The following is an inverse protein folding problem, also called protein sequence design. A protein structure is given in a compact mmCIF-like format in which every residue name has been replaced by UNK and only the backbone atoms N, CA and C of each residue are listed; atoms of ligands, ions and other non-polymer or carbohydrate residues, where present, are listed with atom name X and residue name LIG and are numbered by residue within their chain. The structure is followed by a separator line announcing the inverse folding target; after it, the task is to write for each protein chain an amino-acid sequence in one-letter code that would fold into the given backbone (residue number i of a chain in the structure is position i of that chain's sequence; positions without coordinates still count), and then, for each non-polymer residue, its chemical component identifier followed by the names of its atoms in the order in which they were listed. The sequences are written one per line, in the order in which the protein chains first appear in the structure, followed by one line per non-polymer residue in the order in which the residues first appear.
data_IF_515503284912
#
_entry.id   IF_515503284912
#
_cell.length_a   1.000
_cell.length_b   1.000
_cell.length_c   1.000
_cell.angle_alpha   90.00
_cell.angle_beta   90.00
_cell.angle_gamma   90.00
#
_symmetry.space_group_name_H-M   'P 1'
#
loop_
_entity.id
_entity.type
_entity.pdbx_description
1 polymer ?
#
# COMPACT_ATOMS: atom_id res chain seq x y z
N UNK A 1 -2.53 -3.74 42.63
CA UNK A 1 -0.82 -4.16 41.91
C UNK A 1 -1.40 -3.96 40.17
N UNK A 2 -1.73 -3.23 39.84
CA UNK A 2 -1.85 -3.01 38.29
C UNK A 2 -0.80 -3.30 37.09
N UNK A 3 -0.60 -3.99 36.65
CA UNK A 3 0.64 -4.43 35.77
C UNK A 3 0.13 -3.55 34.37
N UNK A 4 1.26 -2.42 34.20
CA UNK A 4 1.19 -1.41 33.13
C UNK A 4 0.72 -2.15 31.81
N UNK A 5 1.58 -3.25 31.45
CA UNK A 5 1.54 -3.90 30.22
C UNK A 5 0.59 -4.26 29.56
N UNK A 6 -0.15 -3.91 28.32
CA UNK A 6 -1.09 -4.42 27.72
C UNK A 6 -0.95 -5.82 27.49
N UNK A 7 -2.52 -6.17 27.42
CA UNK A 7 -3.03 -7.29 27.65
C UNK A 7 -2.30 -8.29 26.35
N UNK A 8 -2.39 -7.48 25.42
CA UNK A 8 -1.63 -8.32 23.76
C UNK A 8 -1.08 -7.48 23.41
N UNK A 9 0.19 -8.19 22.34
CA UNK A 9 1.26 -7.59 21.82
C UNK A 9 0.71 -6.31 20.95
N UNK A 10 1.24 -4.97 21.43
CA UNK A 10 0.90 -4.09 20.74
C UNK A 10 1.79 -4.49 18.89
N UNK A 11 0.99 -3.84 17.65
CA UNK A 11 1.26 -4.14 16.36
C UNK A 11 1.81 -3.22 16.35
N UNK A 12 2.99 -3.28 15.59
CA UNK A 12 4.45 -2.58 15.44
C UNK A 12 4.61 -2.37 13.77
N UNK A 13 4.42 -1.27 13.27
CA UNK A 13 4.58 -0.93 11.81
C UNK A 13 5.72 -1.92 11.02
N UNK A 14 5.69 -2.47 9.87
CA UNK A 14 6.84 -3.31 9.35
C UNK A 14 8.26 -2.93 8.94
N UNK A 15 8.01 -1.72 8.97
CA UNK A 15 9.17 -0.45 8.70
C UNK A 15 9.61 0.48 10.24
N UNK A 16 10.99 0.36 10.55
CA UNK A 16 11.25 1.11 11.98
C UNK A 16 11.90 2.31 11.24
N UNK A 17 11.27 4.02 11.75
CA UNK A 17 11.75 4.70 11.28
C UNK A 17 12.92 5.18 12.52
N UNK A 18 13.77 5.38 11.74
CA UNK A 18 15.29 5.84 13.08
C UNK A 18 14.99 7.27 12.49
N UNK A 19 14.67 8.27 13.43
CA UNK A 19 14.77 9.51 13.71
C UNK A 19 15.35 9.70 15.12
N UNK A 20 16.09 11.30 14.90
CA UNK A 20 16.98 11.28 16.10
C UNK A 20 15.79 11.91 16.89
N UNK A 21 16.35 12.26 18.42
CA UNK A 21 15.92 12.89 19.64
C UNK A 21 15.34 14.23 18.89
N UNK A 22 14.49 14.71 19.39
CA UNK A 22 13.59 16.40 19.24
C UNK A 22 13.12 16.28 17.65
N UNK A 23 13.01 15.36 16.92
CA UNK A 23 11.91 15.56 15.46
C UNK A 23 10.77 14.94 16.00
N UNK A 24 9.71 15.96 15.01
CA UNK A 24 8.51 15.55 15.29
C UNK A 24 8.46 14.15 15.46
N UNK A 25 7.06 13.82 15.81
CA UNK A 25 6.71 12.44 16.34
C UNK A 25 6.17 11.77 14.75
N UNK A 26 7.10 10.43 13.82
CA UNK A 26 6.97 10.13 12.59
C UNK A 26 4.80 9.57 12.61
N UNK A 27 5.03 10.38 10.89
CA UNK A 27 3.68 9.72 10.49
C UNK A 27 3.30 8.30 10.66
N UNK A 28 2.28 8.40 11.38
CA UNK A 28 2.05 6.78 11.75
C UNK A 28 1.78 5.81 10.39
N UNK A 29 2.53 5.29 10.35
CA UNK A 29 1.97 4.25 9.17
C UNK A 29 0.58 3.21 9.25
N UNK A 30 -0.75 3.26 8.83
CA UNK A 30 -1.76 2.80 9.34
C UNK A 30 -1.96 1.61 8.23
N UNK A 31 -2.52 0.38 8.90
CA UNK A 31 -2.27 -0.78 8.29
C UNK A 31 -3.11 -0.64 6.70
N UNK A 32 -3.81 0.20 5.93
CA UNK A 32 -4.65 0.30 5.33
C UNK A 32 -3.32 1.28 4.46
N UNK A 33 -2.46 2.21 4.83
CA UNK A 33 -1.53 2.81 4.23
C UNK A 33 -0.61 1.46 3.72
N UNK A 34 -0.36 0.68 4.36
CA UNK A 34 0.86 -0.82 3.60
C UNK A 34 0.34 -1.20 3.08
N UNK A 35 -1.06 -1.58 3.41
CA UNK A 35 -1.91 -2.16 1.75
C UNK A 35 -1.74 -1.63 0.68
N UNK A 36 -2.03 -0.08 0.66
CA UNK A 36 -2.17 0.70 -0.34
C UNK A 36 -0.66 0.69 -1.16
N UNK A 37 0.08 0.82 -0.14
CA UNK A 37 1.83 0.82 -1.30
C UNK A 37 2.01 -0.19 -1.61
N UNK A 38 1.52 -1.53 -1.40
CA UNK A 38 1.72 -2.73 -1.54
C UNK A 38 0.79 -2.89 -3.19
N UNK A 39 -0.55 -2.34 -3.42
CA UNK A 39 -1.18 -1.83 -4.42
C UNK A 39 -0.29 -1.02 -5.30
N UNK A 40 0.25 -0.36 -5.11
CA UNK A 40 0.66 0.97 -5.77
C UNK A 40 1.91 0.46 -6.18
N UNK A 41 2.68 -0.66 -5.53
CA UNK A 41 3.62 -1.05 -5.69
C UNK A 41 3.80 -2.38 -7.31
N UNK A 42 2.59 -3.13 -7.21
CA UNK A 42 1.72 -3.99 -7.75
C UNK A 42 1.11 -3.76 -9.32
N UNK A 43 0.50 -1.93 -8.96
CA UNK A 43 0.12 -1.40 -10.25
C UNK A 43 1.23 -1.07 -11.18
N UNK A 44 2.01 -0.45 -10.58
CA UNK A 44 3.70 0.20 -11.28
C UNK A 44 4.12 -0.77 -12.17
N UNK A 45 4.14 -1.85 -11.21
CA UNK A 45 5.03 -3.03 -12.13
C UNK A 45 4.01 -3.58 -13.50
N UNK A 46 3.19 -4.20 -13.17
CA UNK A 46 1.92 -4.65 -14.01
C UNK A 46 1.30 -3.72 -15.04
N UNK A 47 0.91 -2.24 -14.96
CA UNK A 47 0.98 -1.21 -15.75
C UNK A 47 -0.79 -0.88 -15.38
N UNK A 48 -1.07 -1.81 -14.96
CA UNK A 48 -2.98 -2.00 -14.77
C UNK A 48 -2.90 -2.62 -12.68
N UNK A 49 -4.05 -2.12 -12.46
CA UNK A 49 -4.96 -2.90 -11.51
C UNK A 49 -5.83 -3.14 -11.62
N UNK A 50 -6.59 -4.70 -11.02
CA UNK A 50 -7.73 -5.13 -10.75
C UNK A 50 -8.64 -4.82 -9.72
N UNK A 51 -9.48 -5.02 -9.72
CA UNK A 51 -10.51 -4.59 -8.85
C UNK A 51 -9.99 -5.94 -7.35
N UNK A 52 -10.20 -6.78 -8.12
CA UNK A 52 -9.83 -8.54 -7.38
C UNK A 52 -9.04 -7.97 -6.63
N UNK A 53 -7.79 -7.68 -7.50
CA UNK A 53 -6.34 -7.50 -6.50
C UNK A 53 -6.53 -6.09 -5.85
N UNK A 54 -6.91 -4.94 -5.75
CA UNK A 54 -7.36 -4.05 -4.89
C UNK A 54 -8.32 -5.10 -3.77
N UNK A 55 -9.18 -5.49 -3.64
CA UNK A 55 -9.77 -6.39 -2.44
C UNK A 55 -9.41 -7.59 -1.94
N UNK A 56 -8.41 -8.04 -2.60
CA UNK A 56 -7.43 -9.22 -1.99
C UNK A 56 -6.62 -8.66 -1.30
N UNK A 57 -5.68 -7.32 -0.73
CA UNK A 57 -5.19 -6.63 -0.18
C UNK A 57 -6.10 -5.98 0.95
N UNK A 58 -7.73 -6.28 1.03
CA UNK A 58 -8.07 -6.03 1.88
C UNK A 58 -8.61 -4.36 1.80
N UNK A 59 -8.99 -3.47 0.59
CA UNK A 59 -9.41 -2.39 0.51
C UNK A 59 -10.56 -2.48 -0.41
N UNK A 60 -11.13 -1.37 0.30
CA UNK A 60 -12.60 -0.77 0.12
C UNK A 60 -12.20 -0.20 -1.92
N UNK A 61 -12.87 -0.84 -3.25
CA UNK A 61 -12.47 -0.21 -4.38
C UNK A 61 -13.10 1.21 -4.53
N UNK A 62 -13.99 1.25 -3.91
CA UNK A 62 -14.53 2.60 -4.02
C UNK A 62 -13.99 4.12 -3.51
N UNK A 63 -12.81 3.40 -2.44
CA UNK A 63 -12.20 4.67 -2.18
C UNK A 63 -10.82 5.07 -3.19
N UNK A 64 -10.36 4.09 -4.25
CA UNK A 64 -9.51 4.41 -5.61
C UNK A 64 -10.47 4.54 -6.68
N UNK A 65 -11.76 4.33 -7.06
CA UNK A 65 -12.15 3.98 -8.42
C UNK A 65 -13.10 5.47 -8.03
N UNK A 66 -13.69 5.48 -7.22
CA UNK A 66 -14.97 6.39 -7.01
C UNK A 66 -14.22 8.19 -6.47
N UNK A 67 -14.97 9.20 -7.49
CA UNK A 67 -14.60 10.78 -6.72
C UNK A 67 -15.01 10.90 -5.82
N UNK A 68 -14.27 11.36 -4.33
CA UNK A 68 -15.18 11.78 -3.45
C UNK A 68 -14.71 13.58 -3.36
N UNK A 69 -16.46 14.03 -3.21
CA UNK A 69 -16.67 15.18 -3.35
C UNK A 69 -15.79 16.30 -4.89
N UNK A 70 -15.29 17.39 -4.14
CA UNK A 70 -14.48 17.80 -5.61
C UNK A 70 -13.24 16.92 -5.81
N UNK A 71 -12.94 16.24 -4.99
CA UNK A 71 -11.65 15.30 -5.45
C UNK A 71 -11.81 14.09 -6.86
N UNK A 72 -11.24 14.14 -7.62
CA UNK A 72 -11.56 13.01 -8.84
C UNK A 72 -10.95 11.95 -8.13
N UNK A 73 -10.94 10.50 -8.71
CA UNK A 73 -11.08 9.65 -8.14
C UNK A 73 -9.09 9.17 -8.77
N UNK A 74 -8.63 8.33 -7.85
CA UNK A 74 -7.50 8.28 -7.38
C UNK A 74 -6.80 7.42 -9.13
N UNK A 75 -7.96 6.20 -9.51
CA UNK A 75 -7.73 5.39 -10.86
C UNK A 75 -8.29 6.22 -11.88
N UNK A 76 -8.12 5.44 -12.47
CA UNK A 76 -9.20 5.67 -14.03
C UNK A 76 -9.54 4.44 -14.47
N UNK A 77 -10.27 3.74 -15.36
CA UNK A 77 -10.38 3.23 -16.43
C UNK A 77 -9.43 2.38 -16.97
N UNK A 78 -8.44 1.76 -17.55
CA UNK A 78 -7.62 1.30 -17.94
C UNK A 78 -8.46 0.82 -19.32
N UNK A 79 -7.43 0.19 -20.35
CA UNK A 79 -8.00 -0.27 -21.70
C UNK A 79 -8.96 -1.60 -21.72
N UNK A 80 -8.73 -2.37 -21.06
CA UNK A 80 -9.74 -3.40 -20.97
C UNK A 80 -10.89 -3.26 -19.59
N UNK A 81 -11.98 -3.98 -20.20
CA UNK A 81 -12.97 -4.07 -18.73
C UNK A 81 -12.54 -4.55 -17.69
N UNK A 82 -12.12 -4.00 -16.66
CA UNK A 82 -11.38 -4.36 -15.01
C UNK A 82 -10.31 -3.95 -15.15
N UNK A 83 -9.74 -3.25 -15.97
CA UNK A 83 -8.24 -2.75 -15.63
C UNK A 83 -8.81 -1.52 -14.95
N UNK A 84 -7.80 -1.07 -14.52
CA UNK A 84 -7.48 0.24 -13.48
C UNK A 84 -6.19 0.71 -13.74
N UNK A 85 -6.12 2.24 -14.04
CA UNK A 85 -4.96 2.63 -14.43
C UNK A 85 -4.36 4.03 -13.33
N UNK A 86 -3.37 4.17 -12.75
CA UNK A 86 -2.88 5.15 -11.94
C UNK A 86 -2.79 6.94 -12.82
N UNK A 87 -3.53 7.55 -11.90
CA UNK A 87 -4.15 9.11 -12.39
C UNK A 87 -3.06 10.18 -11.92
N UNK A 88 -3.15 11.30 -12.60
CA UNK A 88 -2.41 12.41 -11.91
C UNK A 88 -2.89 12.89 -10.55
N UNK A 89 -3.59 12.41 -9.95
CA UNK A 89 -4.56 12.57 -9.14
C UNK A 89 -3.81 11.72 -7.47
N UNK A 90 -3.17 10.73 -8.17
CA UNK A 90 -2.93 9.89 -6.80
C UNK A 90 -1.72 10.38 -6.18
N UNK A 91 -2.15 9.96 -4.67
CA UNK A 91 -1.17 10.36 -3.89
C UNK A 91 0.51 10.00 -4.15
N UNK A 92 1.47 10.76 -3.97
CA UNK A 92 2.74 10.04 -3.77
C UNK A 92 2.94 9.69 -2.13
N UNK A 93 2.23 8.62 -2.73
CA UNK A 93 2.53 7.35 -1.62
C UNK A 93 4.14 6.43 -1.54
N UNK A 94 4.54 6.15 -2.69
CA UNK A 94 6.47 6.14 -3.20
C UNK A 94 7.15 6.78 -2.57
N UNK A 95 6.83 8.74 -2.66
CA UNK A 95 7.54 9.43 -1.72
C UNK A 95 7.78 9.56 -0.52
N UNK A 96 6.15 9.17 0.10
CA UNK A 96 6.46 8.94 1.47
C UNK A 96 6.89 8.22 2.27
N UNK A 97 6.83 6.98 1.64
CA UNK A 97 7.38 6.27 1.99
C UNK A 97 8.08 4.99 0.98
N UNK A 98 9.61 5.40 1.38
CA UNK A 98 10.38 4.96 0.17
C UNK A 98 10.78 3.75 0.63
N UNK A 99 10.48 3.48 1.18
CA UNK A 99 11.38 2.11 2.54
C UNK A 99 10.11 0.71 1.81
N UNK A 100 8.89 1.35 2.57
CA UNK A 100 7.77 0.15 2.46
C UNK A 100 7.31 0.20 1.33
N UNK A 101 7.71 0.89 0.22
CA UNK A 101 7.33 0.51 -1.33
C UNK A 101 8.36 -0.23 -2.00
N UNK A 102 10.12 -0.19 -1.27
CA UNK A 102 11.12 -0.86 -1.73
C UNK A 102 10.78 -2.61 -1.45
N UNK A 103 10.39 -2.46 -0.12
CA UNK A 103 10.25 -4.21 0.17
C UNK A 103 8.41 -4.74 -0.10
N UNK A 104 7.67 -4.08 -1.18
CA UNK A 104 6.60 -4.40 -1.36
C UNK A 104 6.85 -5.11 -2.64
N UNK A 105 8.68 -3.87 -3.33
CA UNK A 105 8.58 -4.41 -4.95
C UNK A 105 9.24 -5.54 -4.40
N UNK A 106 10.31 -5.96 -3.41
CA UNK A 106 11.20 -7.52 -3.48
C UNK A 106 9.87 -8.27 -3.24
N UNK A 107 9.29 -8.03 -2.25
CA UNK A 107 7.75 -9.22 -1.88
C UNK A 107 7.13 -9.79 -3.43
N UNK A 108 7.34 -8.65 -4.13
CA UNK A 108 6.55 -8.95 -5.33
C UNK A 108 7.52 -9.93 -6.30
N UNK A 109 9.08 -9.26 -6.60
CA UNK A 109 10.19 -10.07 -7.32
C UNK A 109 9.83 -11.69 -6.81
N UNK A 110 10.31 -11.97 -5.54
CA UNK A 110 10.20 -13.06 -4.78
C UNK A 110 9.32 -13.78 -4.75
N UNK A 111 7.55 -13.22 -5.23
CA UNK A 111 6.29 -14.19 -5.13
C UNK A 111 6.53 -14.54 -6.67
N UNK A 112 7.59 -13.75 -7.85
CA UNK A 112 7.20 -14.29 -9.21
C UNK A 112 8.31 -15.44 -9.41
N UNK A 113 9.55 -15.23 -8.40
CA UNK A 113 10.68 -16.32 -8.62
C UNK A 113 10.13 -17.81 -8.35
N UNK A 114 9.35 -17.68 -7.24
CA UNK A 114 8.85 -18.63 -6.85
C UNK A 114 7.92 -19.43 -7.72
N UNK A 115 6.94 -18.37 -8.65
CA UNK A 115 6.17 -18.90 -9.58
C UNK A 115 6.68 -19.58 -10.61
N UNK A 116 8.02 -19.17 -11.17
CA UNK A 116 8.71 -19.96 -11.99
C UNK A 116 9.51 -20.58 -11.69
N UNK A 117 9.72 -20.93 -10.53
CA UNK A 117 10.53 -22.56 -9.46
C UNK A 117 9.57 -23.40 -9.55
N UNK A 118 8.01 -23.54 -9.34
CA UNK A 118 7.54 -24.55 -9.22
C UNK A 118 7.08 -25.27 -10.56
N UNK A 119 7.66 -24.83 -11.49
CA UNK A 119 7.24 -25.63 -13.24
C UNK A 119 8.57 -26.38 -13.05
#
# INVERSE_FOLDING_TARGET
MFDWNPAERCRLPPVLQDLPAGVPSPVKISPWKESAIKVVALMRRQGFVTAKQITSHGMGMTAWTQPKGMKQAWLRKGAARGQWVETEHMPPFDIQHPELYQMALKALDEEAENQFSLV
#
